data_IF_374298132564
#
_entry.id   IF_374298132564
#
_cell.length_a   1.000
_cell.length_b   1.000
_cell.length_c   1.000
_cell.angle_alpha   90.00
_cell.angle_beta   90.00
_cell.angle_gamma   90.00
#
_symmetry.space_group_name_H-M   'P 1'
#
loop_
_entity.id
_entity.type
_entity.pdbx_description
1 polymer ?
#
# COMPACT_ATOMS: atom_id res chain seq x y z
N UNK A 1 13.78 9.57 -8.42
CA UNK A 1 12.63 8.97 -8.03
C UNK A 1 13.40 7.70 -7.95
N UNK A 2 12.28 6.88 -7.35
CA UNK A 2 12.15 5.70 -7.19
C UNK A 2 11.18 4.89 -7.57
N UNK A 3 11.34 3.30 -7.56
CA UNK A 3 10.08 2.45 -8.13
C UNK A 3 10.96 1.10 -7.19
N UNK A 4 9.73 0.63 -6.55
CA UNK A 4 9.76 -0.89 -5.90
C UNK A 4 8.46 -1.86 -6.68
N UNK A 5 8.59 -3.02 -7.14
CA UNK A 5 7.71 -4.01 -7.04
C UNK A 5 7.48 -5.31 -6.61
N UNK A 6 6.76 -5.84 -6.20
CA UNK A 6 6.90 -7.29 -5.75
C UNK A 6 5.08 -7.72 -6.26
N UNK A 7 5.74 -9.33 -6.42
CA UNK A 7 4.49 -10.01 -6.68
C UNK A 7 4.10 -11.01 -5.93
N UNK A 8 3.61 -11.78 -5.47
CA UNK A 8 3.53 -12.97 -4.12
C UNK A 8 2.24 -14.06 -4.60
N UNK A 9 2.43 -14.86 -4.64
CA UNK A 9 1.42 -15.79 -4.28
C UNK A 9 0.78 -15.94 -3.09
N UNK A 10 -0.73 -16.01 -3.23
CA UNK A 10 -1.23 -15.39 -2.29
C UNK A 10 -2.15 -17.30 -1.96
N UNK A 11 -2.36 -17.20 -0.07
CA UNK A 11 -3.28 -18.68 -0.26
C UNK A 11 -4.70 -18.17 -0.53
N UNK A 12 -5.35 -16.89 0.29
CA UNK A 12 -6.49 -16.03 0.13
C UNK A 12 -6.97 -16.07 -1.64
N UNK A 13 -8.06 -16.17 -1.59
CA UNK A 13 -9.36 -15.68 -2.88
C UNK A 13 -9.08 -14.11 -3.02
N UNK A 14 -8.84 -13.58 -4.42
CA UNK A 14 -9.22 -12.75 -4.89
C UNK A 14 -9.93 -11.97 -3.88
N UNK A 15 -11.27 -12.24 -3.75
CA UNK A 15 -12.25 -11.92 -2.80
C UNK A 15 -11.95 -11.45 -1.50
N UNK A 16 -11.45 -12.29 -0.74
CA UNK A 16 -10.83 -12.31 0.50
C UNK A 16 -9.96 -11.32 0.66
N UNK A 17 -9.15 -11.07 -0.23
CA UNK A 17 -7.87 -10.67 -0.33
C UNK A 17 -8.66 -9.08 -0.59
N UNK A 18 -9.27 -9.15 -1.39
CA UNK A 18 -9.83 -7.19 -1.58
C UNK A 18 -10.77 -6.97 -0.29
N UNK A 19 -11.59 -7.86 0.00
CA UNK A 19 -11.87 -7.93 1.95
C UNK A 19 -11.46 -6.78 2.75
N UNK A 20 -10.20 -7.40 2.97
CA UNK A 20 -8.96 -6.66 3.12
C UNK A 20 -8.76 -5.35 2.94
N UNK A 21 -7.79 -5.26 1.53
CA UNK A 21 -7.36 -4.50 1.21
C UNK A 21 -8.21 -3.52 0.81
N UNK A 22 -9.22 -3.37 0.52
CA UNK A 22 -10.50 -2.36 0.16
C UNK A 22 -10.82 -2.07 1.41
N UNK A 23 -10.73 -2.24 3.06
CA UNK A 23 -11.00 -2.05 3.68
C UNK A 23 -10.32 -1.31 4.49
N UNK A 24 -9.97 0.21 4.76
CA UNK A 24 -8.74 1.31 5.07
C UNK A 24 -8.75 0.70 6.81
N UNK A 25 -10.01 0.14 7.15
CA UNK A 25 -10.01 0.13 8.74
C UNK A 25 -9.02 -0.94 9.25
N UNK A 26 -8.60 -2.04 7.80
CA UNK A 26 -8.03 -3.21 8.24
C UNK A 26 -6.02 -2.68 8.41
N UNK A 27 -5.60 -1.67 7.63
CA UNK A 27 -4.78 -1.59 7.08
C UNK A 27 -3.72 -1.29 8.43
N UNK A 28 -3.89 -1.18 9.92
CA UNK A 28 -3.31 -1.04 10.71
C UNK A 28 -2.51 -2.41 11.15
N UNK A 29 -3.32 -3.62 10.51
CA UNK A 29 -3.04 -5.05 10.74
C UNK A 29 -1.45 -5.38 9.93
N UNK A 30 -2.29 -5.02 8.65
CA UNK A 30 -1.24 -5.61 8.01
C UNK A 30 0.19 -4.61 7.08
N UNK A 31 -0.65 -3.36 6.88
CA UNK A 31 0.05 -2.58 5.88
C UNK A 31 1.55 -2.12 6.74
N UNK A 32 2.28 -2.26 6.76
CA UNK A 32 3.75 -2.13 7.38
C UNK A 32 3.65 -0.66 7.93
N UNK A 33 3.93 0.29 7.01
CA UNK A 33 4.33 1.55 7.08
C UNK A 33 2.73 2.23 7.85
N UNK A 34 1.67 1.87 7.73
CA UNK A 34 0.64 2.41 8.32
C UNK A 34 0.78 2.46 9.96
N UNK A 35 0.64 3.33 10.50
CA UNK A 35 0.98 3.39 12.11
C UNK A 35 -0.39 3.62 12.25
N UNK A 36 -1.49 5.02 12.12
CA UNK A 36 -2.80 5.26 12.41
C UNK A 36 -3.56 6.31 11.35
N UNK A 37 -4.51 6.18 11.19
CA UNK A 37 -5.66 7.09 10.77
C UNK A 37 -5.91 7.95 11.69
N UNK A 38 -5.31 9.66 11.16
CA UNK A 38 -5.02 10.80 11.67
C UNK A 38 -7.02 11.33 11.40
N UNK A 39 -7.38 11.16 10.58
CA UNK A 39 -9.09 11.58 9.91
C UNK A 39 -9.71 9.92 10.04
N UNK A 40 -10.94 9.95 10.47
CA UNK A 40 -11.39 8.72 10.63
C UNK A 40 -11.83 8.22 8.85
N UNK A 41 -11.83 7.23 8.25
CA UNK A 41 -11.83 6.66 6.92
C UNK A 41 -12.66 6.49 6.88
N UNK A 42 -13.08 6.24 5.18
CA UNK A 42 -14.75 5.56 4.71
C UNK A 42 -14.46 4.44 5.14
N UNK A 43 -15.72 3.84 4.88
CA UNK A 43 -16.07 2.36 5.44
C UNK A 43 -15.31 1.67 4.24
N UNK A 44 -15.63 1.88 2.78
CA UNK A 44 -15.42 1.44 1.53
C UNK A 44 -14.45 2.58 0.98
N UNK A 45 -13.96 2.15 -0.01
CA UNK A 45 -12.72 2.92 -1.10
C UNK A 45 -13.79 2.92 -2.30
N UNK A 46 -13.46 4.74 -2.78
CA UNK A 46 -14.24 4.71 -3.79
C UNK A 46 -13.52 5.90 -4.27
N UNK A 47 -13.40 5.84 -5.75
CA UNK A 47 -12.32 6.71 -6.52
C UNK A 47 -12.84 8.66 -5.92
N UNK A 48 -11.95 8.89 -5.97
CA UNK A 48 -11.61 10.75 -4.77
C UNK A 48 -11.72 10.65 -3.40
N UNK A 49 -11.88 9.59 -3.02
CA UNK A 49 -11.60 9.28 -1.22
C UNK A 49 -10.39 10.00 -1.24
N UNK A 50 -10.00 10.76 -0.07
CA UNK A 50 -9.19 11.33 1.15
C UNK A 50 -8.72 10.73 1.79
N UNK A 51 -7.72 10.00 2.33
CA UNK A 51 -7.52 9.49 3.75
C UNK A 51 -5.96 10.04 3.96
N UNK A 52 -6.42 10.81 5.39
CA UNK A 52 -4.75 10.96 6.34
C UNK A 52 -4.81 10.14 7.46
N UNK A 53 -3.34 9.96 6.87
CA UNK A 53 -2.79 8.57 7.99
C UNK A 53 -1.25 8.97 8.39
N UNK A 54 -0.80 8.57 9.23
CA UNK A 54 0.44 8.98 9.58
C UNK A 54 1.16 7.73 9.16
N UNK A 55 2.23 7.79 8.67
CA UNK A 55 3.51 6.57 8.30
C UNK A 55 4.79 6.33 8.72
N UNK A 56 5.13 5.34 8.94
CA UNK A 56 6.63 5.91 9.31
C UNK A 56 7.43 4.88 8.26
N UNK A 57 8.35 5.45 7.51
CA UNK A 57 9.54 5.21 6.96
C UNK A 57 10.90 5.12 7.03
N UNK A 58 11.80 4.10 7.14
CA UNK A 58 12.97 4.67 7.51
C UNK A 58 13.03 5.11 9.21
N UNK A 59 12.25 4.82 9.88
CA UNK A 59 12.56 5.26 11.47
C UNK A 59 11.46 6.56 11.31
N UNK A 60 11.36 6.77 10.13
CA UNK A 60 10.46 8.58 10.01
C UNK A 60 9.42 9.07 10.17
N UNK A 61 8.46 9.09 10.98
CA UNK A 61 6.99 9.95 11.09
C UNK A 61 6.47 10.80 9.95
N UNK A 62 6.01 10.80 9.29
CA UNK A 62 5.20 11.07 8.18
C UNK A 62 3.88 11.43 8.10
N UNK A 63 3.03 12.63 7.47
CA UNK A 63 2.13 12.71 7.36
C UNK A 63 1.47 12.08 6.07
N UNK A 64 0.93 11.04 5.46
CA UNK A 64 0.54 11.06 4.41
C UNK A 64 -0.93 11.68 4.16
N UNK A 65 -1.20 12.19 2.73
CA UNK A 65 -2.40 12.61 2.20
C UNK A 65 -2.73 11.41 1.26
N UNK A 66 -3.43 10.32 1.48
CA UNK A 66 -3.80 9.29 0.56
C UNK A 66 -5.10 9.85 -0.40
N UNK A 67 -4.73 9.25 -1.70
CA UNK A 67 -6.01 9.61 -2.56
C UNK A 67 -6.51 8.62 -3.27
N UNK A 68 -7.79 8.01 -3.38
CA UNK A 68 -8.15 6.86 -4.37
C UNK A 68 -8.52 7.19 -5.48
N UNK A 69 -7.22 7.24 -6.71
CA UNK A 69 -7.14 7.59 -7.93
C UNK A 69 -7.86 6.39 -8.79
N UNK A 70 -8.25 5.32 -8.21
CA UNK A 70 -9.38 3.80 -9.12
C UNK A 70 -8.87 2.86 -8.33
N UNK A 71 -10.15 2.36 -8.61
CA UNK A 71 -10.77 1.05 -7.72
C UNK A 71 -12.06 0.51 -8.80
N UNK A 72 -10.99 -0.88 -9.03
CA UNK A 72 -11.72 -1.72 -9.79
C UNK A 72 -12.15 -3.23 -8.99
N UNK A 73 -13.26 -3.26 -8.21
CA UNK A 73 -13.04 -4.47 -7.07
C UNK A 73 -13.32 -5.94 -7.89
N UNK A 74 -12.99 -7.03 -7.35
CA UNK A 74 -11.86 -6.64 -6.75
C UNK A 74 -10.26 -6.90 -7.30
N UNK A 75 -10.19 -6.30 -8.49
CA UNK A 75 -8.80 -7.09 -9.15
C UNK A 75 -8.14 -5.48 -8.84
N UNK A 76 -8.05 -4.42 -8.97
CA UNK A 76 -7.35 -2.75 -9.05
C UNK A 76 -7.72 -2.19 -8.08
N UNK A 77 -6.66 -1.29 -7.63
CA UNK A 77 -6.65 -0.38 -6.35
C UNK A 77 -5.82 0.36 -6.74
N UNK A 78 -5.82 1.45 -7.21
CA UNK A 78 -4.32 2.77 -7.59
C UNK A 78 -4.75 3.86 -6.33
N UNK A 79 -3.43 3.79 -5.77
CA UNK A 79 -3.40 5.31 -4.62
C UNK A 79 -2.83 6.40 -4.75
N UNK A 80 -2.63 7.07 -4.63
CA UNK A 80 -1.83 8.45 -4.61
C UNK A 80 -1.59 8.96 -3.17
N UNK A 81 -0.77 9.63 -2.88
CA UNK A 81 -0.43 10.58 -1.56
C UNK A 81 0.85 10.75 -1.62
N UNK A 82 0.54 12.29 -1.03
CA UNK A 82 0.97 13.42 -0.73
C UNK A 82 1.98 13.34 0.65
N UNK A 83 3.10 13.78 0.81
CA UNK A 83 3.52 13.47 1.74
C UNK A 83 4.81 14.61 2.41
N UNK A 84 5.35 14.66 3.27
CA UNK A 84 5.98 15.84 3.66
C UNK A 84 7.30 16.28 2.30
N UNK A 85 7.76 17.40 2.68
CA UNK A 85 8.49 18.05 1.75
C UNK A 85 8.43 17.91 0.45
N UNK A 86 7.13 17.43 -0.08
CA UNK A 86 7.14 17.76 -1.76
C UNK A 86 7.09 15.82 -1.90
N UNK A 87 6.79 15.21 -1.24
CA UNK A 87 7.25 14.17 -1.53
C UNK A 87 5.64 12.98 -1.84
N UNK A 88 5.82 12.30 -3.41
CA UNK A 88 4.85 11.72 -3.86
C UNK A 88 4.86 10.27 -4.28
N UNK A 89 3.89 9.66 -3.66
CA UNK A 89 4.17 7.94 -4.18
C UNK A 89 2.49 7.86 -4.55
N UNK A 90 2.77 6.39 -5.59
CA UNK A 90 1.65 5.74 -6.23
C UNK A 90 1.88 4.22 -6.33
N UNK A 91 0.71 3.88 -5.37
CA UNK A 91 0.88 2.29 -5.04
C UNK A 91 -0.23 1.72 -6.01
N UNK A 92 -0.07 0.95 -6.49
CA UNK A 92 -1.27 0.17 -7.58
C UNK A 92 -0.79 -1.24 -7.12
N UNK A 93 -1.99 -1.75 -6.71
CA UNK A 93 -2.00 -3.28 -6.36
C UNK A 93 -2.85 -3.91 -7.26
N UNK A 94 -2.84 -5.48 -8.37
CA UNK A 94 -3.48 -6.02 -9.12
C UNK A 94 -3.27 -7.12 -8.57
N UNK A 95 -4.82 -7.61 -8.68
CA UNK A 95 -5.00 -9.08 -7.46
C UNK A 95 -5.52 -9.82 -8.96
N UNK A 96 -4.98 -11.32 -9.38
CA UNK A 96 -5.66 -12.03 -10.18
C UNK A 96 -5.59 -13.98 -9.87
N UNK A 97 -6.49 -13.84 -10.41
CA UNK A 97 -6.67 -15.56 -9.80
C UNK A 97 -5.93 -16.75 -9.58
N UNK A 98 -5.36 -17.33 -9.29
CA UNK A 98 -4.36 -18.38 -9.21
C UNK A 98 -4.46 -19.95 -9.07
N UNK A 99 -5.10 -20.88 -9.18
CA UNK A 99 -5.13 -21.98 -8.70
C UNK A 99 -6.29 -21.92 -7.87
N UNK A 100 -6.35 -21.69 -6.26
CA UNK A 100 -7.14 -22.36 -5.05
C UNK A 100 -7.24 -20.51 -4.41
N UNK A 101 -5.71 -19.72 -4.81
CA UNK A 101 -5.59 -18.48 -3.91
C UNK A 101 -5.54 -17.91 -5.41
N UNK A 102 -4.78 -16.83 -4.76
CA UNK A 102 -4.18 -15.66 -5.79
C UNK A 102 -3.07 -15.16 -6.18
N UNK A 103 -2.79 -14.17 -7.12
CA UNK A 103 -1.53 -13.35 -7.04
C UNK A 103 -1.43 -12.01 -7.21
N UNK A 104 -0.61 -11.55 -5.88
CA UNK A 104 -0.95 -10.06 -5.67
C UNK A 104 0.42 -9.11 -6.54
N UNK A 105 0.21 -8.50 -7.52
CA UNK A 105 1.06 -7.81 -7.18
C UNK A 105 1.24 -5.75 -6.99
N UNK A 106 1.98 -5.46 -6.57
CA UNK A 106 2.18 -4.47 -6.03
C UNK A 106 3.00 -3.64 -6.82
N UNK A 107 3.21 -2.19 -7.49
CA UNK A 107 3.93 -1.89 -8.01
C UNK A 107 4.01 -0.13 -6.99
N UNK A 108 5.10 0.42 -6.64
CA UNK A 108 5.17 1.64 -5.85
C UNK A 108 6.30 2.93 -6.82
N UNK A 109 5.64 3.66 -6.83
CA UNK A 109 6.78 5.46 -7.36
C UNK A 109 6.28 6.13 -6.27
N UNK A 110 7.93 6.72 -6.15
CA UNK A 110 8.29 7.21 -5.24
C UNK A 110 9.29 8.74 -6.16
N UNK A 111 8.52 9.54 -5.48
CA UNK A 111 9.22 11.11 -6.32
C UNK A 111 9.06 12.49 -5.11
N UNK A 112 10.25 13.18 -5.03
CA UNK A 112 10.61 14.46 -4.17
C UNK A 112 11.97 14.70 -4.51
N UNK A 113 12.12 15.78 -4.08
CA UNK A 113 13.45 16.33 -3.91
C UNK A 113 14.30 15.72 -3.00
N UNK A 114 13.98 15.12 -1.97
CA UNK A 114 14.89 14.66 -1.26
C UNK A 114 14.82 12.85 -1.51
N UNK A 115 14.32 12.20 -2.23
CA UNK A 115 14.46 10.67 -2.70
C UNK A 115 15.23 11.13 -3.96
N UNK A 116 16.52 10.94 -3.70
CA UNK A 116 18.08 10.91 -4.42
C UNK A 116 19.15 10.56 -3.92
N UNK A 117 20.14 10.08 -4.96
CA UNK A 117 21.22 9.52 -4.92
C UNK A 117 21.01 7.69 -3.76
N UNK A 118 21.59 8.16 -2.58
CA UNK A 118 21.95 7.24 -2.29
C UNK A 118 20.87 6.98 -0.17
N UNK A 119 19.97 8.61 -0.81
CA UNK A 119 18.46 8.06 -0.14
C UNK A 119 17.67 7.50 -0.68
N UNK A 120 17.54 7.67 -2.39
CA UNK A 120 16.46 7.38 -2.71
C UNK A 120 16.73 6.01 -2.92
N UNK A 121 17.60 5.32 -2.93
CA UNK A 121 18.01 3.68 -2.93
C UNK A 121 17.78 2.98 -1.49
N UNK A 122 18.23 3.95 -0.31
CA UNK A 122 17.74 3.20 0.69
C UNK A 122 16.02 3.20 1.02
N UNK A 123 15.53 4.28 0.60
CA UNK A 123 14.07 4.31 0.51
C UNK A 123 13.55 3.02 -0.19
N UNK A 124 13.97 2.80 -1.49
CA UNK A 124 13.44 1.51 -2.21
C UNK A 124 13.83 0.11 -1.70
N UNK A 125 14.90 0.49 -0.90
CA UNK A 125 15.45 -1.66 -0.42
C UNK A 125 14.37 -0.69 0.81
N UNK A 126 14.10 -0.27 1.86
CA UNK A 126 13.39 -0.05 2.62
C UNK A 126 11.85 -0.75 2.51
N UNK A 127 11.17 0.26 1.26
CA UNK A 127 9.95 0.29 1.26
C UNK A 127 10.17 -1.39 0.17
N UNK A 128 10.68 -1.94 -0.33
CA UNK A 128 10.51 -3.50 -0.65
C UNK A 128 10.31 -4.30 0.24
N UNK A 129 11.23 -4.17 1.33
CA UNK A 129 11.22 -5.07 2.66
C UNK A 129 10.43 -4.85 3.46
N UNK A 130 9.55 -3.53 3.29
CA UNK A 130 8.09 -3.07 4.10
C UNK A 130 7.05 -4.04 3.33
N UNK A 131 7.15 -3.86 2.05
CA UNK A 131 6.36 -4.61 1.23
C UNK A 131 6.35 -6.19 1.56
N UNK A 132 6.90 -6.22 1.51
CA UNK A 132 7.25 -7.78 1.41
C UNK A 132 6.84 -7.95 2.96
N UNK A 133 6.85 -7.15 4.01
CA UNK A 133 6.21 -8.29 5.15
C UNK A 133 4.91 -7.63 5.54
N UNK A 134 4.68 -6.91 4.68
CA UNK A 134 3.49 -6.05 4.70
C UNK A 134 2.42 -7.35 3.52
N UNK A 135 2.95 -7.94 2.74
CA UNK A 135 1.91 -8.54 1.83
C UNK A 135 2.01 -10.13 2.55
N UNK A 136 3.13 -10.39 3.50
CA UNK A 136 3.03 -11.15 4.73
C UNK A 136 2.17 -11.86 5.92
N UNK A 137 1.84 -10.67 5.96
CA UNK A 137 0.42 -10.41 7.13
C UNK A 137 -0.52 -10.34 6.33
N UNK A 138 -0.73 -9.71 4.78
CA UNK A 138 -2.19 -9.36 4.28
C UNK A 138 -2.52 -10.93 3.99
N UNK A 139 -2.26 -11.86 3.81
CA UNK A 139 -2.19 -12.77 3.54
C UNK A 139 -2.41 -14.11 4.74
N UNK A 140 -1.74 -13.99 5.49
CA UNK A 140 -2.22 -14.48 6.99
C UNK A 140 -3.58 -14.13 7.60
N UNK A 141 -3.76 -12.70 7.46
CA UNK A 141 -4.89 -11.79 7.52
C UNK A 141 -6.25 -12.52 6.70
N UNK A 142 -6.07 -12.37 5.21
CA UNK A 142 -6.93 -12.49 4.89
C UNK A 142 -7.46 -14.41 4.68
N UNK A 143 -6.45 -15.42 5.05
CA UNK A 143 -6.64 -16.11 5.29
C UNK A 143 -7.31 -17.26 5.97
N UNK A 144 -7.22 -16.14 7.46
CA UNK A 144 -8.18 -16.42 8.38
C UNK A 144 -9.45 -16.94 8.21
#
# INVERSE_FOLDING_TARGET
MGHIEYTKKMSATPEALWAVVGNPNTWGEWFSIHERWMEEPPAVLAPGNKLVAKVVMLGMANKFEWNVASVEAPTTLTLTAAGMAGVKVEFTFEIAAAGDGSELSVQGDFEGALIKGALGKAVEKDGLKQLEKSLDALDALAAA
#
